data_IF_527275947777
#
_entry.id   IF_527275947777
#
_cell.length_a   1.000
_cell.length_b   1.000
_cell.length_c   1.000
_cell.angle_alpha   90.00
_cell.angle_beta   90.00
_cell.angle_gamma   90.00
#
_symmetry.space_group_name_H-M   'P 1'
#
loop_
_entity.id
_entity.type
_entity.pdbx_description
1 polymer ?
#
# COMPACT_ATOMS: atom_id res chain seq x y z
N UNK A 1 -25.13 -19.44 -29.08
CA UNK A 1 -25.07 -19.56 -27.98
C UNK A 1 -26.42 -18.32 -27.64
N UNK A 2 -27.43 -18.89 -27.12
CA UNK A 2 -28.55 -17.89 -26.87
C UNK A 2 -28.51 -17.00 -25.39
N UNK A 3 -29.58 -15.77 -25.45
CA UNK A 3 -28.91 -14.88 -24.10
C UNK A 3 -28.77 -15.57 -22.83
N UNK A 4 -29.54 -17.04 -22.78
CA UNK A 4 -29.52 -17.58 -21.14
C UNK A 4 -28.03 -17.85 -21.29
N UNK A 5 -27.67 -18.60 -22.13
CA UNK A 5 -26.08 -19.03 -22.14
C UNK A 5 -25.08 -17.71 -22.14
N UNK A 6 -25.30 -16.65 -22.43
CA UNK A 6 -24.65 -15.54 -22.35
C UNK A 6 -24.25 -15.08 -20.87
N UNK A 7 -25.73 -15.02 -20.21
CA UNK A 7 -25.99 -14.47 -18.71
C UNK A 7 -25.24 -15.83 -17.94
N UNK A 8 -25.21 -16.91 -18.07
CA UNK A 8 -24.76 -18.12 -17.38
C UNK A 8 -23.48 -17.77 -17.46
N UNK A 9 -22.84 -18.02 -18.51
CA UNK A 9 -21.36 -17.53 -18.67
C UNK A 9 -20.48 -16.32 -17.75
N UNK A 10 -21.57 -15.21 -18.19
CA UNK A 10 -21.15 -14.38 -17.69
C UNK A 10 -21.57 -14.43 -16.12
N UNK A 11 -22.41 -14.60 -15.71
CA UNK A 11 -22.54 -15.10 -13.76
C UNK A 11 -21.28 -16.15 -13.69
N UNK A 12 -20.65 -16.80 -14.14
CA UNK A 12 -20.24 -18.36 -14.05
C UNK A 12 -18.57 -17.36 -14.19
N UNK A 13 -18.50 -16.88 -15.01
CA UNK A 13 -17.30 -15.46 -15.10
C UNK A 13 -16.84 -14.79 -13.52
N UNK A 14 -18.20 -13.84 -13.16
CA UNK A 14 -18.24 -13.16 -12.73
C UNK A 14 -18.44 -14.32 -11.08
N UNK A 15 -19.09 -15.38 -10.97
CA UNK A 15 -18.30 -16.09 -9.50
C UNK A 15 -17.06 -16.48 -9.62
N UNK A 16 -16.34 -17.10 -10.67
CA UNK A 16 -14.94 -17.18 -10.81
C UNK A 16 -14.21 -16.01 -10.22
N UNK A 17 -14.25 -15.03 -10.68
CA UNK A 17 -13.48 -13.49 -10.14
C UNK A 17 -13.66 -12.95 -8.92
N UNK A 18 -15.19 -13.67 -8.62
CA UNK A 18 -15.48 -13.24 -6.75
C UNK A 18 -14.31 -14.76 -5.73
N UNK A 19 -14.67 -16.17 -6.76
CA UNK A 19 -14.15 -16.82 -5.67
C UNK A 19 -12.42 -17.32 -6.00
N UNK A 20 -11.88 -16.40 -6.33
CA UNK A 20 -10.57 -16.59 -6.80
C UNK A 20 -9.42 -15.71 -6.01
N UNK A 21 -10.20 -14.78 -5.20
CA UNK A 21 -9.58 -13.96 -4.29
C UNK A 21 -9.76 -12.72 -5.31
N UNK A 22 -9.83 -12.54 -6.72
CA UNK A 22 -9.28 -11.74 -8.21
C UNK A 22 -10.46 -10.72 -8.08
N UNK A 23 -11.76 -10.71 -7.35
CA UNK A 23 -12.72 -10.08 -7.29
C UNK A 23 -12.40 -8.60 -6.58
N UNK A 24 -11.94 -8.17 -6.17
CA UNK A 24 -11.77 -6.94 -5.41
C UNK A 24 -10.54 -6.31 -5.76
N UNK A 25 -10.37 -5.51 -6.49
CA UNK A 25 -8.96 -4.49 -6.60
C UNK A 25 -8.51 -4.08 -5.44
N UNK A 26 -9.68 -3.61 -4.37
CA UNK A 26 -9.41 -2.91 -3.66
C UNK A 26 -9.20 -3.91 -2.19
N UNK A 27 -7.98 -3.05 -1.33
CA UNK A 27 -7.39 -3.92 -0.10
C UNK A 27 -8.48 -3.62 0.64
N UNK A 28 -8.78 -4.48 1.95
CA UNK A 28 -9.60 -4.81 2.95
C UNK A 28 -9.12 -3.41 4.45
N UNK A 29 -9.58 -4.06 5.30
CA UNK A 29 -8.75 -3.14 6.76
C UNK A 29 -7.59 -4.17 7.13
N UNK A 30 -6.88 -2.60 7.64
CA UNK A 30 -5.33 -3.42 7.88
C UNK A 30 -4.15 -2.01 7.67
N UNK A 31 -3.48 -2.67 8.02
CA UNK A 31 -1.73 -1.85 7.83
C UNK A 31 -0.97 -2.18 6.84
N UNK A 32 -1.13 -1.31 5.88
CA UNK A 32 0.11 -1.50 4.78
C UNK A 32 1.20 -0.78 4.37
N UNK A 33 2.26 -1.58 3.98
CA UNK A 33 3.07 -0.33 3.32
C UNK A 33 2.99 -0.99 2.05
N UNK A 34 2.91 0.67 1.21
CA UNK A 34 2.36 0.83 -0.34
C UNK A 34 3.00 1.78 -0.85
N UNK A 35 3.10 1.44 -1.91
CA UNK A 35 3.27 2.51 -3.14
C UNK A 35 2.18 3.34 -3.99
N UNK A 36 2.31 4.98 -4.43
CA UNK A 36 1.64 5.74 -4.80
C UNK A 36 1.96 5.29 -6.47
N UNK A 37 0.94 5.03 -7.07
CA UNK A 37 0.54 4.43 -8.36
C UNK A 37 0.39 5.08 -9.31
N UNK A 38 -0.64 6.03 -8.63
CA UNK A 38 -1.34 6.71 -9.57
C UNK A 38 -1.50 7.96 -9.03
N UNK A 39 -1.88 9.24 -9.47
CA UNK A 39 -2.17 10.46 -8.80
C UNK A 39 -2.67 11.57 -9.39
N UNK A 40 -4.04 12.25 -9.10
CA UNK A 40 -4.85 13.14 -10.52
C UNK A 40 -6.05 14.08 -9.57
N UNK A 41 -6.38 14.94 -10.64
CA UNK A 41 -7.12 15.92 -9.85
C UNK A 41 -8.31 16.02 -10.82
N UNK A 42 -9.52 15.65 -10.39
CA UNK A 42 -10.67 15.37 -10.89
C UNK A 42 -11.92 15.63 -10.70
N UNK A 43 -12.95 16.00 -11.34
CA UNK A 43 -14.19 16.43 -11.01
C UNK A 43 -14.77 15.16 -10.30
N UNK A 44 -15.70 15.49 -9.13
CA UNK A 44 -16.18 14.30 -7.83
C UNK A 44 -17.15 13.94 -9.40
N UNK A 45 -17.39 12.48 -8.93
CA UNK A 45 -18.89 12.11 -9.89
C UNK A 45 -19.81 13.01 -10.43
N UNK A 46 -20.60 13.92 -9.61
CA UNK A 46 -21.30 15.01 -9.41
C UNK A 46 -21.11 16.28 -10.27
N UNK A 47 -20.04 16.00 -10.61
CA UNK A 47 -19.22 17.31 -11.40
C UNK A 47 -19.13 18.63 -10.29
N UNK A 48 -19.61 18.64 -9.36
CA UNK A 48 -20.12 19.44 -8.19
C UNK A 48 -18.95 20.37 -8.33
N UNK A 49 -17.39 19.73 -7.47
CA UNK A 49 -16.23 20.07 -6.87
C UNK A 49 -15.67 19.32 -7.40
N UNK A 50 -14.14 19.53 -7.30
CA UNK A 50 -12.84 19.53 -7.48
C UNK A 50 -12.15 18.28 -6.39
N UNK A 51 -11.96 17.67 -6.70
CA UNK A 51 -10.87 15.76 -5.90
C UNK A 51 -9.78 15.50 -6.34
N UNK A 52 -8.76 15.46 -5.14
CA UNK A 52 -7.56 14.76 -5.45
C UNK A 52 -7.96 13.00 -5.30
N UNK A 53 -7.08 12.34 -5.82
CA UNK A 53 -7.57 11.29 -6.11
C UNK A 53 -6.21 10.13 -6.25
N UNK A 54 -5.33 9.79 -4.98
CA UNK A 54 -4.48 9.01 -4.26
C UNK A 54 -4.33 7.89 -4.79
N UNK A 55 -4.08 7.13 -5.87
CA UNK A 55 -3.79 5.55 -5.56
C UNK A 55 -3.10 4.45 -4.76
N UNK A 56 -2.61 3.72 -3.80
CA UNK A 56 -1.57 3.01 -3.43
C UNK A 56 -2.06 1.74 -3.74
N UNK A 57 -1.10 0.81 -4.30
CA UNK A 57 -1.00 -0.31 -4.26
C UNK A 57 -0.10 -0.85 -2.77
N UNK A 58 -0.69 -1.96 -2.52
CA UNK A 58 0.15 -2.53 -1.25
C UNK A 58 0.80 -3.49 -1.82
N UNK A 59 2.19 -3.31 -0.98
CA UNK A 59 3.70 -4.28 -1.44
C UNK A 59 3.35 -5.19 -0.54
N UNK A 60 3.50 -4.59 0.70
CA UNK A 60 3.35 -5.60 1.68
C UNK A 60 2.31 -5.41 2.75
N UNK A 61 2.05 -6.57 3.61
CA UNK A 61 0.48 -6.28 4.05
C UNK A 61 1.49 -6.28 6.14
N UNK A 62 1.54 -5.35 6.81
CA UNK A 62 2.06 -5.60 8.17
C UNK A 62 0.69 -5.48 9.25
N UNK A 63 -0.62 -5.84 9.13
CA UNK A 63 -1.43 -6.11 9.85
C UNK A 63 -2.56 -6.05 8.89
N UNK A 64 -3.18 -7.41 8.96
CA UNK A 64 -4.68 -7.70 8.29
C UNK A 64 -4.61 -9.01 7.35
N UNK A 65 -5.09 -8.90 5.87
CA UNK A 65 -5.38 -10.49 5.85
C UNK A 65 -4.09 -10.29 4.38
N UNK A 66 -2.91 -11.24 4.36
CA UNK A 66 -2.22 -11.32 3.15
C UNK A 66 -2.59 -11.22 2.17
N UNK A 67 -4.01 -11.34 1.84
CA UNK A 67 -4.46 -11.70 0.33
C UNK A 67 -4.59 -10.10 -0.14
N UNK A 68 -4.58 -9.04 0.63
CA UNK A 68 -4.38 -7.99 0.02
C UNK A 68 -3.78 -7.36 -0.67
N UNK A 69 -2.16 -8.29 -0.19
CA UNK A 69 -1.20 -7.63 -1.39
C UNK A 69 -1.18 -7.51 -3.14
N UNK A 70 -1.09 -6.43 -2.98
CA UNK A 70 -0.86 -6.37 -4.72
C UNK A 70 -2.53 -5.36 -4.94
N UNK A 71 -3.24 -5.43 -4.04
CA UNK A 71 -4.10 -4.84 -4.37
C UNK A 71 -4.21 -3.32 -4.11
N UNK A 72 -5.36 -2.55 -4.70
CA UNK A 72 -5.21 -0.90 -4.53
C UNK A 72 -5.74 -0.41 -3.09
N UNK A 73 -5.59 0.73 -2.92
CA UNK A 73 -6.16 1.62 -1.72
C UNK A 73 -5.99 3.21 -2.38
N UNK A 74 -7.32 4.27 -2.26
CA UNK A 74 -7.27 5.02 -2.40
C UNK A 74 -7.84 6.30 -2.08
N UNK A 75 -6.94 7.02 -1.62
CA UNK A 75 -7.06 8.57 -1.08
C UNK A 75 -8.26 9.49 -1.68
N UNK A 76 -9.29 9.91 -1.24
CA UNK A 76 -9.96 10.81 -2.11
C UNK A 76 -10.02 12.20 -0.98
N UNK A 77 -9.74 13.26 -1.18
CA UNK A 77 -9.40 14.71 -1.16
C UNK A 77 -10.03 15.81 -1.71
N UNK A 78 -11.56 15.95 -0.92
CA UNK A 78 -12.62 16.65 -2.25
C UNK A 78 -12.08 18.10 -1.51
N UNK A 79 -12.08 19.20 -2.70
CA UNK A 79 -12.15 20.78 -2.34
C UNK A 79 -13.07 21.07 -1.33
N UNK A 80 -14.20 20.63 -1.13
CA UNK A 80 -15.28 20.94 0.31
C UNK A 80 -14.42 20.08 1.44
N UNK A 81 -13.71 19.34 1.64
CA UNK A 81 -13.01 19.05 2.67
C UNK A 81 -12.74 19.92 4.04
N UNK A 82 -12.67 19.60 5.17
CA UNK A 82 -12.33 20.85 6.17
C UNK A 82 -10.63 20.99 5.92
N UNK A 83 -10.27 22.26 6.24
CA UNK A 83 -9.11 22.88 5.95
C UNK A 83 -8.02 21.84 6.69
N UNK A 84 -8.26 21.69 7.76
CA UNK A 84 -7.22 21.04 8.41
C UNK A 84 -6.78 19.49 8.18
N UNK A 85 -7.63 19.13 7.45
CA UNK A 85 -7.87 17.13 6.63
C UNK A 85 -6.95 17.65 5.30
N UNK A 86 -7.25 18.82 4.73
CA UNK A 86 -6.60 19.16 3.14
C UNK A 86 -5.23 19.74 3.79
N UNK A 87 -4.81 20.36 4.25
CA UNK A 87 -3.40 20.62 5.37
C UNK A 87 -2.79 19.67 5.54
N UNK A 88 -3.29 18.48 6.37
CA UNK A 88 -2.58 17.59 6.76
C UNK A 88 -1.97 16.52 5.81
N UNK A 89 -3.13 16.34 4.69
CA UNK A 89 -3.00 15.67 3.19
C UNK A 89 -1.61 15.95 2.58
N UNK A 90 -1.94 17.08 2.48
CA UNK A 90 -0.87 18.38 1.44
C UNK A 90 0.47 17.72 2.49
N UNK A 91 1.06 17.98 3.80
CA UNK A 91 1.73 17.66 4.19
C UNK A 91 2.58 16.16 4.14
N UNK A 92 1.36 15.13 3.99
CA UNK A 92 2.10 14.07 3.88
C UNK A 92 2.16 13.72 2.27
N UNK A 93 1.70 14.14 1.58
CA UNK A 93 2.07 13.91 0.15
C UNK A 93 3.23 14.40 -0.40
N UNK A 94 3.47 15.87 0.37
CA UNK A 94 4.79 17.09 0.48
C UNK A 94 5.80 15.94 0.92
N UNK A 95 6.26 15.59 2.09
CA UNK A 95 6.90 14.31 2.87
C UNK A 95 7.34 13.63 1.90
N UNK A 96 6.48 12.18 1.36
CA UNK A 96 6.45 11.35 0.54
C UNK A 96 7.28 12.14 -0.97
N UNK A 97 6.73 13.05 -1.35
CA UNK A 97 7.52 13.61 -2.50
C UNK A 97 8.64 13.80 -2.23
N UNK A 98 9.39 14.47 -1.20
CA UNK A 98 10.83 14.49 -0.45
C UNK A 98 11.66 13.65 -0.55
N UNK A 99 10.93 12.70 -0.10
CA UNK A 99 11.51 11.38 0.45
C UNK A 99 12.00 10.66 -0.85
N UNK A 100 10.71 10.73 -2.02
CA UNK A 100 11.28 10.13 -3.00
C UNK A 100 12.07 11.00 -4.16
N UNK A 101 12.58 12.03 -3.47
CA UNK A 101 14.02 12.78 -4.62
C UNK A 101 12.93 13.51 -5.54
N UNK A 102 12.05 14.15 -5.13
CA UNK A 102 11.48 14.89 -5.60
C UNK A 102 12.00 16.74 -4.97
N UNK A 103 12.66 17.76 -5.98
CA UNK A 103 12.66 18.71 -5.30
C UNK A 103 11.59 19.50 -4.50
N UNK A 104 12.15 20.41 -3.60
CA UNK A 104 11.01 21.18 -2.92
C UNK A 104 10.78 22.10 -3.94
N UNK A 105 11.43 22.99 -4.97
CA UNK A 105 10.65 24.10 -5.64
C UNK A 105 10.03 23.49 -7.05
N UNK A 106 9.91 22.50 -7.00
CA UNK A 106 8.72 21.61 -7.92
C UNK A 106 7.58 21.62 -7.18
N UNK A 107 7.63 21.42 -5.80
CA UNK A 107 6.21 21.51 -5.28
C UNK A 107 5.69 22.69 -4.39
N UNK A 108 6.17 23.70 -4.90
CA UNK A 108 5.51 25.17 -4.73
C UNK A 108 5.05 25.67 -6.11
N UNK A 109 4.12 26.56 -5.50
CA UNK A 109 3.28 27.22 -6.38
C UNK A 109 3.26 28.68 -5.75
N UNK A 110 4.09 29.51 -6.65
CA UNK A 110 4.66 31.03 -6.23
C UNK A 110 2.98 31.88 -5.86
N UNK A 111 2.28 31.57 -6.23
CA UNK A 111 0.42 32.07 -6.22
C UNK A 111 -0.56 31.36 -5.57
N UNK A 112 0.06 30.47 -4.01
CA UNK A 112 -0.45 29.86 -3.31
C UNK A 112 -1.24 30.68 -2.70
N UNK A 113 -2.81 30.91 -2.75
CA UNK A 113 -3.57 31.67 -1.78
C UNK A 113 -4.49 30.26 -1.51
N UNK A 114 -5.05 29.32 -1.86
CA UNK A 114 -5.61 28.52 -0.60
C UNK A 114 -5.39 27.42 -0.95
N UNK A 115 -5.30 26.02 0.86
CA UNK A 115 -4.55 25.37 0.59
C UNK A 115 -4.95 24.09 -0.26
N UNK A 116 -5.94 23.60 -0.91
CA UNK A 116 -6.57 23.01 -1.88
C UNK A 116 -5.74 23.12 -3.34
N UNK A 117 -5.41 24.57 -3.73
CA UNK A 117 -4.93 24.60 -5.19
C UNK A 117 -3.08 24.07 -4.36
N UNK A 118 -2.50 24.31 -3.41
CA UNK A 118 -1.38 23.60 -3.16
C UNK A 118 -0.98 22.34 -2.77
N UNK A 119 -2.42 21.48 -2.86
CA UNK A 119 -2.25 19.97 -3.02
C UNK A 119 -2.58 19.49 -4.12
N UNK A 120 -2.85 20.62 -4.83
CA UNK A 120 -3.42 20.45 -6.17
C UNK A 120 -2.09 20.17 -7.33
N UNK A 121 -1.28 21.44 -6.92
CA UNK A 121 0.33 21.59 -7.22
C UNK A 121 1.04 20.56 -6.98
N UNK A 122 1.33 20.14 -5.95
CA UNK A 122 1.95 18.82 -5.47
C UNK A 122 1.84 17.34 -6.21
N UNK A 123 0.35 17.38 -6.29
CA UNK A 123 -0.07 16.13 -6.53
C UNK A 123 0.23 16.03 -8.46
N UNK A 124 0.06 17.13 -9.53
CA UNK A 124 0.52 17.58 -10.58
C UNK A 124 1.77 17.14 -10.78
N UNK A 125 2.75 17.36 -9.77
CA UNK A 125 4.29 17.49 -9.56
C UNK A 125 4.75 15.73 -9.11
N UNK A 126 4.08 15.08 -8.29
CA UNK A 126 4.02 14.04 -8.13
C UNK A 126 4.00 12.70 -8.97
N UNK A 127 2.56 13.65 -9.72
CA UNK A 127 1.80 12.68 -10.84
C UNK A 127 3.30 12.85 -12.08
N UNK A 128 3.71 13.71 -12.61
CA UNK A 128 5.05 13.80 -13.41
C UNK A 128 6.30 13.02 -12.95
N UNK A 129 6.20 12.78 -11.66
CA UNK A 129 7.54 11.93 -11.31
C UNK A 129 7.15 10.55 -11.22
N UNK A 130 5.96 9.87 -10.87
CA UNK A 130 5.63 8.82 -11.06
C UNK A 130 5.31 8.19 -12.40
N UNK A 131 4.70 8.86 -13.42
CA UNK A 131 4.33 8.70 -14.75
C UNK A 131 5.95 7.93 -14.89
N UNK A 132 6.91 8.47 -14.47
CA UNK A 132 8.22 8.09 -15.21
C UNK A 132 8.63 6.83 -15.11
N UNK A 133 8.77 5.70 -15.69
CA UNK A 133 9.21 4.51 -15.22
C UNK A 133 10.58 4.08 -14.67
N UNK A 134 11.13 5.00 -14.26
CA UNK A 134 12.54 5.12 -13.43
C UNK A 134 12.56 5.29 -12.22
N UNK A 135 11.05 6.07 -12.09
CA UNK A 135 10.61 6.43 -10.89
C UNK A 135 9.39 5.30 -9.92
N UNK A 136 8.95 4.79 -10.99
CA UNK A 136 7.67 3.86 -10.60
C UNK A 136 7.86 2.98 -9.04
N UNK A 137 7.29 2.87 -8.06
CA UNK A 137 7.46 2.51 -7.21
C UNK A 137 8.28 3.21 -6.07
N UNK A 138 8.72 4.69 -6.41
CA UNK A 138 9.46 5.64 -5.33
C UNK A 138 8.32 6.33 -4.20
N UNK A 139 7.69 6.81 -4.59
CA UNK A 139 6.93 7.55 -3.20
C UNK A 139 6.13 6.68 -2.77
N UNK A 140 6.40 6.19 -1.15
CA UNK A 140 5.94 5.31 -0.45
C UNK A 140 5.42 5.43 0.72
N UNK A 141 4.26 4.73 1.17
CA UNK A 141 3.83 5.41 3.05
C UNK A 141 3.00 4.33 3.05
N UNK A 142 3.37 4.31 4.28
CA UNK A 142 2.49 3.02 5.32
C UNK A 142 1.36 3.65 5.65
N UNK A 143 -0.11 2.73 5.66
CA UNK A 143 -1.42 3.20 5.28
C UNK A 143 -2.36 2.62 6.45
N UNK A 144 -2.23 2.77 7.32
CA UNK A 144 -3.88 2.15 7.99
C UNK A 144 -5.01 2.24 7.58
N UNK A 145 -5.90 1.44 6.98
CA UNK A 145 -6.86 1.40 6.54
C UNK A 145 -8.11 0.89 7.67
N UNK A 146 -9.24 1.85 7.86
CA UNK A 146 -9.86 0.96 9.12
C UNK A 146 -11.27 1.29 8.40
N UNK A 147 -12.15 0.19 8.74
CA UNK A 147 -13.60 0.18 8.12
C UNK A 147 -14.49 1.45 9.31
N UNK A 148 -15.56 2.07 8.06
CA UNK A 148 -16.56 2.69 9.35
C UNK A 148 -17.64 2.30 9.15
N UNK A 149 -18.59 2.65 10.13
CA UNK A 149 -19.87 1.94 10.02
C UNK A 149 -20.51 2.36 9.13
N UNK A 150 -20.30 3.55 8.44
CA UNK A 150 -21.50 4.39 7.07
C UNK A 150 -20.68 3.04 5.70
N UNK A 151 -22.27 3.13 5.23
CA UNK A 151 -22.33 2.10 3.99
C UNK A 151 -22.64 3.28 2.72
N UNK A 152 -22.12 2.68 1.60
CA UNK A 152 -22.40 3.26 0.30
C UNK A 152 -23.84 2.44 -0.24
N UNK A 153 -24.94 3.43 -0.95
CA UNK A 153 -25.97 2.80 -1.51
C UNK A 153 -25.61 1.52 -1.86
N UNK A 154 -24.68 1.35 -2.30
CA UNK A 154 -24.49 -0.30 -2.53
C UNK A 154 -23.92 -1.32 -1.74
N UNK A 155 -24.28 -1.17 -0.28
CA UNK A 155 -23.97 -2.29 0.61
C UNK A 155 -22.49 -2.19 1.03
N UNK A 156 -21.21 -1.25 0.57
CA UNK A 156 -20.24 -1.35 0.35
C UNK A 156 -19.84 -0.41 1.84
N UNK A 157 -19.16 -1.00 2.85
CA UNK A 157 -18.27 -0.18 3.45
C UNK A 157 -17.52 0.82 3.17
N UNK A 158 -17.61 2.67 3.88
CA UNK A 158 -16.43 3.46 3.42
C UNK A 158 -15.69 3.50 4.29
N UNK A 159 -14.16 3.27 4.01
CA UNK A 159 -13.13 3.49 4.76
C UNK A 159 -12.48 4.40 5.41
N UNK A 160 -11.53 4.73 6.18
CA UNK A 160 -10.94 5.86 6.59
C UNK A 160 -8.87 5.33 6.32
N UNK A 161 -8.48 5.95 5.67
CA UNK A 161 -7.13 5.66 4.84
C UNK A 161 -6.16 6.88 6.15
N UNK A 162 -5.41 6.37 7.19
CA UNK A 162 -4.82 7.03 8.61
C UNK A 162 -3.37 6.66 7.95
N UNK A 163 -2.01 7.97 7.50
CA UNK A 163 -1.18 7.64 7.02
C UNK A 163 -0.36 7.57 8.19
N UNK A 164 0.88 7.42 8.44
CA UNK A 164 1.63 7.06 9.23
C UNK A 164 3.42 7.51 8.69
N UNK A 165 3.62 8.58 8.62
CA UNK A 165 4.72 8.99 7.92
C UNK A 165 5.85 8.68 9.28
N UNK A 166 5.58 8.81 10.48
CA UNK A 166 6.81 8.29 11.47
C UNK A 166 7.42 6.95 11.29
N UNK A 167 6.60 6.12 11.15
CA UNK A 167 6.80 5.02 11.04
C UNK A 167 7.13 4.22 9.46
N UNK A 168 7.26 5.15 8.95
CA UNK A 168 7.92 4.44 7.69
C UNK A 168 8.94 4.39 7.26
N UNK A 169 10.30 5.07 8.02
CA UNK A 169 11.73 5.63 7.98
C UNK A 169 12.12 4.14 8.98
N UNK A 170 11.47 3.66 10.06
CA UNK A 170 11.51 2.57 10.42
C UNK A 170 11.37 1.52 10.10
N UNK A 171 10.50 1.46 9.23
CA UNK A 171 9.98 -0.35 8.38
C UNK A 171 11.28 -0.12 7.38
N UNK A 172 11.28 1.12 6.67
CA UNK A 172 12.51 0.42 5.58
C UNK A 172 13.49 0.16 6.18
N UNK A 173 14.14 0.60 7.33
CA UNK A 173 15.59 0.57 7.59
C UNK A 173 15.32 -1.25 8.04
N UNK A 174 14.68 -1.74 9.02
CA UNK A 174 14.06 -2.88 9.35
C UNK A 174 13.90 -4.10 8.19
N UNK A 175 13.33 -3.56 7.05
CA UNK A 175 13.25 -4.42 5.96
C UNK A 175 14.51 -4.77 5.01
N UNK A 176 15.26 -3.30 4.74
CA UNK A 176 16.37 -2.83 3.98
C UNK A 176 17.68 -3.66 4.79
N UNK A 177 17.87 -3.98 5.71
CA UNK A 177 18.62 -4.79 6.64
C UNK A 177 19.19 -6.12 5.47
N UNK A 178 20.35 -5.81 5.34
CA UNK A 178 20.67 -7.53 4.44
C UNK A 178 20.57 -8.34 5.42
N UNK A 179 19.74 -9.62 4.83
CA UNK A 179 19.38 -10.56 5.51
C UNK A 179 20.64 -11.30 5.45
N UNK A 180 21.44 -11.30 6.11
CA UNK A 180 23.15 -11.69 6.62
C UNK A 180 22.34 -12.93 7.33
N UNK A 181 22.47 -14.28 6.46
CA UNK A 181 22.66 -15.48 6.64
C UNK A 181 22.00 -16.27 7.74
N UNK A 182 20.66 -16.86 7.75
CA UNK A 182 20.48 -17.63 8.85
C UNK A 182 20.49 -19.27 8.01
N UNK A 183 21.37 -19.24 7.14
CA UNK A 183 21.50 -20.68 6.67
C UNK A 183 22.36 -21.39 6.82
N UNK A 184 23.28 -21.41 8.18
CA UNK A 184 24.66 -22.15 8.15
C UNK A 184 24.54 -21.93 10.16
N UNK A 185 23.23 -23.10 10.67
CA UNK A 185 23.14 -23.17 11.74
C UNK A 185 22.94 -24.70 11.86
N UNK A 186 22.36 -25.55 10.94
CA UNK A 186 21.56 -26.51 11.17
C UNK A 186 22.29 -27.69 10.80
N UNK A 187 23.23 -27.97 10.54
CA UNK A 187 23.85 -28.93 9.42
C UNK A 187 25.23 -29.56 10.38
N UNK A 188 25.37 -29.23 11.82
CA UNK A 188 26.67 -29.73 12.79
C UNK A 188 26.07 -29.94 13.87
N UNK A 189 25.18 -30.74 14.19
CA UNK A 189 24.73 -31.70 15.55
C UNK A 189 24.54 -32.84 15.47
N UNK A 190 24.85 -33.42 14.44
CA UNK A 190 24.42 -34.83 14.25
C UNK A 190 26.14 -35.56 13.32
N UNK A 191 27.32 -35.15 14.27
CA UNK A 191 28.34 -36.27 14.28
C UNK A 191 29.21 -36.49 15.88
N UNK A 192 28.08 -36.43 16.81
CA UNK A 192 29.03 -37.10 17.98
C UNK A 192 28.38 -38.14 18.90
N UNK A 193 28.54 -39.36 18.20
CA UNK A 193 27.69 -40.21 19.48
C UNK A 193 28.27 -41.67 18.69
N UNK A 194 28.92 -41.94 18.53
CA UNK A 194 29.20 -43.72 18.19
C UNK A 194 30.85 -43.70 18.26
N UNK A 195 31.26 -43.90 20.06
CA UNK A 195 32.59 -45.36 20.07
C UNK A 195 32.48 -45.24 21.25
N UNK A 196 31.61 -46.42 21.92
CA UNK A 196 32.03 -46.75 23.38
C UNK A 196 33.05 -47.77 23.32
N UNK A 197 34.65 -47.99 23.44
CA UNK A 197 35.33 -49.09 23.83
C UNK A 197 35.19 -49.81 25.40
N UNK A 198 34.52 -50.68 25.29
CA UNK A 198 34.48 -51.63 26.82
C UNK A 198 35.74 -52.69 26.02
N UNK A 199 36.60 -52.15 26.87
CA UNK A 199 37.79 -53.45 27.64
C UNK A 199 37.54 -53.57 28.12
N UNK A 200 37.00 -55.18 28.27
CA UNK A 200 37.44 -56.26 29.57
C UNK A 200 38.64 -56.24 29.47
N UNK A 201 39.48 -56.43 30.98
CA UNK A 201 41.05 -56.88 31.13
C UNK A 201 40.38 -58.23 32.33
N UNK A 202 40.28 -59.67 31.72
CA UNK A 202 40.58 -60.60 32.74
C UNK A 202 42.31 -60.31 33.09
N UNK A 203 42.29 -60.57 34.04
CA UNK A 203 43.63 -61.45 34.52
C UNK A 203 43.81 -61.30 36.17
N UNK A 204 43.71 -62.61 36.46
CA UNK A 204 44.49 -63.21 37.36
C UNK A 204 43.97 -63.02 39.05
#
# INVERSE_FOLDING_TARGET
>A
MNAFERMTAAAANTAALYSTGTGSKIAGEGTFYATLVKAEVADNRAGTCKRVALTYKVIDVIEGSPEDAGRELTEYISENSNEDIINRKCGILYNEAIRAGIKAEKLQDDDDEEIFDVLTTVTGAVKKFIDKEANAGKVKAIVKRVKTDKLAENGRPYYNNYFKDDELDDYEESHDAPTEKKSKKEADSDKASAESPYKIKDED
#
